data_IF_460490251765
#
_entry.id   IF_460490251765
#
_cell.length_a   1.000
_cell.length_b   1.000
_cell.length_c   1.000
_cell.angle_alpha   90.00
_cell.angle_beta   90.00
_cell.angle_gamma   90.00
#
_symmetry.space_group_name_H-M   'P 1'
#
loop_
_entity.id
_entity.type
_entity.pdbx_description
1 polymer ?
#
# COMPACT_ATOMS: atom_id res chain seq x y z
N UNK A 1 23.42 2.63 14.06
CA UNK A 1 24.42 2.56 15.32
C UNK A 1 23.29 3.49 16.46
N UNK A 2 23.42 4.85 16.44
CA UNK A 2 22.56 5.53 17.62
C UNK A 2 21.28 5.36 17.69
N UNK A 3 20.32 4.95 16.64
CA UNK A 3 18.53 4.50 17.01
C UNK A 3 18.99 3.00 17.61
N UNK A 4 19.95 1.78 17.49
CA UNK A 4 20.00 0.88 18.10
C UNK A 4 20.23 1.04 19.37
N UNK A 5 21.09 1.71 20.00
CA UNK A 5 21.60 2.27 21.28
C UNK A 5 20.57 3.02 22.32
N UNK A 6 19.52 3.66 21.60
CA UNK A 6 18.26 4.10 21.64
C UNK A 6 17.07 3.07 22.04
N UNK A 7 16.79 2.28 21.10
CA UNK A 7 16.06 0.97 21.73
C UNK A 7 16.48 0.75 22.42
N UNK A 8 17.59 0.28 22.84
CA UNK A 8 18.62 -0.91 23.60
C UNK A 8 18.57 0.12 25.18
N UNK A 9 18.39 1.25 25.11
CA UNK A 9 18.42 2.33 26.58
C UNK A 9 16.65 2.58 26.70
N UNK A 10 16.02 2.24 25.80
CA UNK A 10 14.61 2.55 25.67
C UNK A 10 14.61 3.97 25.94
N UNK A 11 15.25 5.06 25.11
CA UNK A 11 14.95 6.07 24.94
C UNK A 11 14.07 6.49 23.38
N UNK A 12 12.75 5.78 24.18
CA UNK A 12 11.48 6.31 22.62
C UNK A 12 10.26 6.75 23.67
N UNK A 13 9.34 6.81 23.36
CA UNK A 13 8.16 7.25 23.84
C UNK A 13 7.14 5.83 23.49
N UNK A 14 6.30 5.85 24.58
CA UNK A 14 5.62 4.39 25.18
C UNK A 14 4.61 4.30 23.75
N UNK A 15 3.76 5.26 23.32
CA UNK A 15 3.07 5.20 22.31
C UNK A 15 3.10 4.59 21.17
N UNK A 16 4.91 4.57 20.41
CA UNK A 16 5.06 4.08 19.44
C UNK A 16 5.05 2.54 19.53
N UNK A 17 5.14 2.03 20.97
CA UNK A 17 5.09 0.47 21.45
C UNK A 17 3.83 -0.07 21.26
N UNK A 18 2.94 0.98 21.56
CA UNK A 18 1.36 0.63 21.79
C UNK A 18 1.11 0.72 20.09
N UNK A 19 1.28 1.76 19.20
CA UNK A 19 0.88 2.03 18.14
C UNK A 19 1.91 0.58 16.99
N UNK A 20 2.92 0.02 17.19
CA UNK A 20 3.48 -0.90 16.65
C UNK A 20 2.19 -1.76 17.32
N UNK A 21 2.38 -2.33 18.16
CA UNK A 21 1.43 -3.60 19.15
C UNK A 21 -0.13 -3.61 17.55
N UNK A 22 -0.63 -2.37 17.81
CA UNK A 22 -1.79 -2.20 17.78
C UNK A 22 -1.74 -2.44 16.07
N UNK A 23 -0.89 -2.01 15.29
CA UNK A 23 -0.66 -2.45 13.88
C UNK A 23 -0.40 -3.78 13.44
N UNK A 24 0.52 -4.46 14.05
CA UNK A 24 0.73 -5.76 14.41
C UNK A 24 -0.53 -6.92 14.40
N UNK A 25 -1.74 -6.31 15.62
CA UNK A 25 -2.67 -7.17 15.47
C UNK A 25 -3.63 -6.81 14.36
N UNK A 26 -3.55 -5.89 13.40
CA UNK A 26 -4.57 -5.48 12.36
C UNK A 26 -4.03 -6.15 11.49
N UNK A 27 -2.99 -6.49 11.34
CA UNK A 27 -2.33 -6.88 9.82
C UNK A 27 -2.44 -8.44 10.03
N UNK A 28 -2.38 -8.90 11.14
CA UNK A 28 -2.99 -10.19 11.39
C UNK A 28 -4.77 -9.90 11.63
N UNK A 29 -5.79 -9.40 11.79
CA UNK A 29 -6.64 -9.23 11.33
C UNK A 29 -7.24 -9.59 10.02
N UNK A 30 -6.64 -8.60 9.25
CA UNK A 30 -6.21 -8.50 7.59
C UNK A 30 -5.99 -9.83 7.19
N UNK A 31 -5.11 -10.46 7.24
CA UNK A 31 -4.30 -12.13 6.65
C UNK A 31 -5.36 -13.17 7.20
N UNK A 32 -6.02 -12.91 8.14
CA UNK A 32 -6.72 -13.79 8.89
C UNK A 32 -8.51 -13.55 7.83
N UNK A 33 -9.07 -12.50 7.29
CA UNK A 33 -9.51 -12.44 6.22
C UNK A 33 -9.48 -13.32 5.05
N UNK A 34 -8.38 -13.08 4.57
CA UNK A 34 -7.73 -13.87 3.42
C UNK A 34 -7.48 -15.59 3.63
N UNK A 35 -8.45 -16.51 2.22
CA UNK A 35 -8.17 -18.14 2.97
C UNK A 35 -6.57 -18.46 2.31
N UNK A 36 -6.31 -17.77 1.17
CA UNK A 36 -4.68 -17.60 0.98
C UNK A 36 -3.97 -17.35 1.82
N UNK A 37 -3.87 -16.28 2.62
CA UNK A 37 -3.08 -15.71 3.81
C UNK A 37 -3.07 -17.22 4.91
N UNK A 38 -4.58 -17.51 5.56
CA UNK A 38 -4.80 -18.28 6.60
C UNK A 38 -3.78 -19.73 5.78
N UNK A 39 -3.87 -20.27 4.70
CA UNK A 39 -3.49 -21.43 4.10
C UNK A 39 -1.91 -20.99 4.37
N UNK A 40 -0.96 -19.74 4.03
CA UNK A 40 0.19 -19.10 4.09
C UNK A 40 0.74 -19.16 5.05
N UNK A 41 0.13 -19.18 6.51
CA UNK A 41 0.19 -18.86 7.58
C UNK A 41 -0.06 -20.69 8.14
N UNK A 42 -0.49 -21.14 8.13
CA UNK A 42 -0.64 -22.83 8.37
C UNK A 42 0.84 -23.68 8.02
N UNK A 43 0.87 -23.34 6.56
CA UNK A 43 2.34 -23.48 5.37
C UNK A 43 3.49 -23.42 6.34
N UNK A 44 3.03 -21.96 6.43
CA UNK A 44 4.95 -21.68 7.75
C UNK A 44 4.75 -22.29 9.17
N UNK A 45 3.39 -22.33 9.58
CA UNK A 45 3.75 -22.77 11.07
C UNK A 45 4.24 -23.96 10.73
N UNK A 46 4.00 -25.23 10.02
CA UNK A 46 4.18 -26.57 9.53
C UNK A 46 5.59 -26.47 9.32
N UNK A 47 6.10 -25.37 8.73
CA UNK A 47 7.61 -25.92 7.84
C UNK A 47 8.33 -25.53 9.16
N UNK A 48 8.18 -24.32 9.62
CA UNK A 48 8.73 -24.14 11.14
C UNK A 48 8.47 -24.52 12.53
N UNK A 49 7.64 -25.82 12.27
CA UNK A 49 7.50 -26.56 13.74
C UNK A 49 6.83 -25.91 14.55
N UNK A 50 5.83 -24.87 14.33
CA UNK A 50 5.57 -23.79 15.24
C UNK A 50 4.73 -24.34 15.59
N UNK A 51 4.15 -24.45 17.23
CA UNK A 51 2.32 -24.56 17.25
C UNK A 51 1.37 -23.80 16.99
N UNK A 52 0.55 -24.27 16.48
CA UNK A 52 -0.96 -23.88 15.97
C UNK A 52 -1.39 -23.06 17.26
N UNK A 53 -1.71 -23.26 18.33
CA UNK A 53 -2.17 -22.17 19.34
C UNK A 53 -1.21 -21.18 19.57
N UNK A 54 -0.16 -21.07 19.35
CA UNK A 54 0.85 -20.01 19.65
C UNK A 54 0.55 -18.96 18.37
N UNK A 55 -0.44 -19.50 17.14
CA UNK A 55 -0.85 -18.99 15.72
C UNK A 55 -1.71 -17.88 16.55
N UNK A 56 -2.74 -19.02 17.01
CA UNK A 56 -4.18 -18.11 17.46
C UNK A 56 -4.17 -17.45 18.46
N UNK A 57 -2.74 -17.25 18.95
CA UNK A 57 -2.89 -16.51 20.45
C UNK A 57 -1.94 -15.28 19.86
N UNK A 58 -1.80 -15.27 18.88
CA UNK A 58 -0.54 -14.04 18.43
C UNK A 58 -1.07 -13.06 18.76
N UNK A 59 -2.36 -12.58 18.69
CA UNK A 59 -2.49 -10.85 19.37
C UNK A 59 -2.09 -10.73 20.76
N UNK A 60 -2.81 -12.10 21.62
CA UNK A 60 -2.30 -11.86 23.09
C UNK A 60 -0.90 -11.45 23.34
N UNK A 61 0.24 -12.90 22.41
CA UNK A 61 1.18 -12.44 22.64
C UNK A 61 2.29 -11.01 22.14
N UNK A 62 1.52 -10.67 21.14
CA UNK A 62 2.04 -9.30 20.77
C UNK A 62 1.53 -8.32 21.87
N UNK A 63 0.39 -8.62 22.33
CA UNK A 63 0.21 -7.57 23.15
C UNK A 63 0.64 -7.21 24.51
N UNK A 64 1.09 -8.44 24.99
CA UNK A 64 1.49 -8.72 26.43
C UNK A 64 3.45 -8.60 26.01
N UNK A 65 3.36 -7.78 25.16
CA UNK A 65 5.15 -7.48 25.03
C UNK A 65 5.32 -6.18 25.78
N UNK A 66 6.47 -5.92 26.89
CA UNK A 66 6.98 -5.01 27.49
C UNK A 66 8.03 -4.18 26.68
N UNK A 67 8.14 -2.88 26.98
CA UNK A 67 9.43 -2.24 27.15
C UNK A 67 10.66 -2.66 27.65
N UNK A 68 10.43 -3.54 28.34
CA UNK A 68 12.02 -4.14 29.12
C UNK A 68 12.12 -5.24 28.17
N UNK A 69 11.50 -6.11 27.47
CA UNK A 69 10.99 -6.93 26.48
C UNK A 69 12.04 -6.75 25.25
N UNK A 70 11.38 -4.81 24.82
CA UNK A 70 12.39 -4.62 23.74
C UNK A 70 13.69 -4.40 23.54
N UNK A 71 13.72 -3.99 25.06
CA UNK A 71 15.62 -3.24 25.45
C UNK A 71 16.26 -4.97 25.91
N UNK A 72 15.13 -5.87 26.11
CA UNK A 72 16.28 -7.00 26.99
C UNK A 72 16.81 -7.78 25.19
N UNK A 73 15.69 -8.05 24.19
CA UNK A 73 16.22 -8.19 23.19
C UNK A 73 17.01 -7.28 22.32
N UNK A 74 17.18 -6.49 22.33
CA UNK A 74 17.90 -4.93 21.73
C UNK A 74 19.24 -5.81 21.94
N UNK A 75 19.72 -5.80 23.55
CA UNK A 75 21.02 -5.54 24.03
C UNK A 75 21.59 -7.17 23.54
N UNK A 76 20.51 -8.38 23.30
CA UNK A 76 21.25 -8.94 23.41
C UNK A 76 21.47 -9.93 21.78
N UNK A 77 20.46 -8.94 21.19
CA UNK A 77 20.70 -9.29 19.50
C UNK A 77 21.46 -8.36 18.18
N UNK A 78 21.49 -6.88 19.12
CA UNK A 78 21.55 -5.74 18.19
C UNK A 78 23.39 -4.81 19.35
N UNK A 79 23.87 -6.16 19.27
CA UNK A 79 25.29 -5.50 20.42
C UNK A 79 26.24 -5.34 19.08
N UNK A 80 27.22 -4.93 19.54
CA UNK A 80 28.82 -4.79 18.68
C UNK A 80 28.89 -5.90 17.55
N UNK A 81 28.41 -7.49 17.90
CA UNK A 81 28.37 -8.36 16.62
C UNK A 81 27.66 -8.00 15.59
N UNK A 82 28.45 -7.11 14.88
CA UNK A 82 27.83 -6.58 13.67
C UNK A 82 28.78 -7.00 12.39
N UNK A 83 28.26 -6.94 10.65
CA UNK A 83 28.80 -6.64 9.71
C UNK A 83 28.68 -5.71 9.11
N UNK A 84 29.35 -4.57 9.03
CA UNK A 84 28.89 -3.33 8.17
C UNK A 84 29.12 -3.34 6.69
N UNK A 85 28.83 -3.68 6.07
CA UNK A 85 29.26 -3.22 4.43
C UNK A 85 28.27 -2.18 3.96
N UNK A 86 29.77 -1.46 3.08
CA UNK A 86 29.41 -0.27 2.59
C UNK A 86 29.82 -0.34 1.48
N UNK A 87 29.21 0.24 0.49
CA UNK A 87 28.72 0.27 -0.49
C UNK A 87 29.12 1.87 -1.23
N UNK A 88 30.19 1.89 -2.08
CA UNK A 88 31.01 3.50 -2.34
C UNK A 88 31.16 3.19 -3.88
N UNK A 89 30.35 4.17 -4.46
CA UNK A 89 30.93 4.32 -5.84
C UNK A 89 32.04 4.77 -6.66
N UNK A 90 32.36 3.56 -7.43
CA UNK A 90 33.42 3.38 -7.93
C UNK A 90 33.41 1.76 -8.68
N UNK A 91 35.00 1.80 -9.27
CA UNK A 91 35.24 0.74 -10.06
C UNK A 91 35.85 -0.40 -9.30
N UNK A 92 35.19 -1.32 -9.45
CA UNK A 92 35.24 -2.68 -8.40
C UNK A 92 36.52 -3.00 -9.05
N UNK A 93 37.38 -3.32 -7.94
CA UNK A 93 38.39 -4.42 -8.15
C UNK A 93 38.96 -5.38 -8.96
N UNK A 94 39.36 -5.29 -10.37
CA UNK A 94 39.42 -6.29 -11.33
C UNK A 94 40.09 -7.52 -10.78
N UNK A 95 40.43 -7.48 -9.90
CA UNK A 95 41.43 -8.10 -9.37
C UNK A 95 41.28 -9.61 -8.19
N UNK A 96 40.06 -8.87 -7.52
CA UNK A 96 39.09 -10.18 -6.65
C UNK A 96 38.55 -10.94 -7.60
N UNK A 97 39.48 -12.06 -7.60
CA UNK A 97 39.13 -13.45 -8.13
C UNK A 97 38.02 -14.02 -7.31
N UNK A 98 36.84 -13.88 -6.81
CA UNK A 98 36.11 -15.00 -5.79
C UNK A 98 36.33 -16.52 -6.46
N UNK A 99 36.46 -17.29 -5.40
CA UNK A 99 36.56 -18.86 -6.09
C UNK A 99 35.52 -18.86 -6.36
N UNK A 100 34.36 -19.75 -7.56
CA UNK A 100 33.37 -20.57 -7.43
C UNK A 100 33.72 -21.60 -6.63
N UNK A 101 32.80 -21.54 -5.74
CA UNK A 101 32.51 -22.80 -4.63
C UNK A 101 32.60 -23.97 -5.18
N UNK A 102 33.16 -25.22 -5.12
CA UNK A 102 32.86 -26.88 -5.81
C UNK A 102 31.62 -26.85 -5.65
N UNK A 103 30.50 -26.03 -5.89
CA UNK A 103 28.89 -26.67 -6.10
C UNK A 103 28.37 -27.10 -7.25
N UNK A 104 28.58 -28.54 -7.66
CA UNK A 104 27.63 -28.89 -8.57
C UNK A 104 25.44 -28.34 -8.28
N UNK A 105 25.39 -28.04 -8.90
CA UNK A 105 23.81 -28.13 -9.31
C UNK A 105 23.20 -29.41 -9.34
N UNK A 106 22.44 -29.50 -8.15
CA UNK A 106 21.95 -30.96 -8.34
C UNK A 106 20.68 -30.62 -9.45
N UNK A 107 20.87 -31.68 -10.73
CA UNK A 107 19.85 -31.79 -11.64
C UNK A 107 18.17 -31.86 -10.52
N UNK A 108 17.39 -31.15 -11.47
CA UNK A 108 15.95 -31.95 -10.54
C UNK A 108 15.80 -32.97 -11.68
N UNK A 109 15.49 -33.98 -10.70
CA UNK A 109 14.93 -35.20 -11.85
C UNK A 109 13.66 -35.31 -12.81
N UNK A 110 13.70 -34.43 -13.98
CA UNK A 110 12.77 -34.73 -14.34
C UNK A 110 12.32 -35.94 -15.36
N UNK A 111 11.09 -35.96 -15.16
CA UNK A 111 9.77 -37.15 -15.20
C UNK A 111 9.78 -38.24 -14.14
N UNK A 112 10.12 -37.61 -12.85
CA UNK A 112 10.58 -38.80 -11.52
C UNK A 112 9.43 -37.90 -11.20
N UNK A 113 8.63 -38.78 -10.28
CA UNK A 113 7.39 -38.29 -8.99
C UNK A 113 8.13 -39.23 -8.35
N UNK A 114 7.63 -38.35 -6.78
CA UNK A 114 7.85 -39.63 -5.47
C UNK A 114 6.81 -40.11 -5.30
N UNK A 115 6.91 -41.31 -4.43
CA UNK A 115 5.76 -41.75 -4.00
C UNK A 115 4.63 -40.32 -3.14
N UNK A 116 5.05 -40.05 -2.56
CA UNK A 116 4.23 -39.30 -1.99
C UNK A 116 3.34 -37.73 -2.88
N UNK A 117 3.78 -37.30 -4.12
CA UNK A 117 3.43 -36.85 -5.00
C UNK A 117 2.43 -37.22 -6.02
N UNK A 118 2.91 -38.89 -6.11
CA UNK A 118 1.54 -40.09 -6.62
C UNK A 118 0.31 -39.85 -5.61
N UNK A 119 0.69 -39.90 -4.64
CA UNK A 119 -0.10 -40.26 -3.69
C UNK A 119 -1.49 -38.67 -3.05
N UNK A 120 -0.67 -37.67 -3.39
CA UNK A 120 -1.00 -36.50 -3.18
C UNK A 120 -2.22 -36.23 -4.30
N UNK A 121 -1.50 -36.48 -5.64
CA UNK A 121 -2.86 -36.57 -7.05
C UNK A 121 -3.54 -37.25 -6.86
N UNK A 122 -3.55 -38.37 -6.22
CA UNK A 122 -4.65 -39.23 -5.99
C UNK A 122 -5.83 -39.35 -4.45
N UNK A 123 -5.49 -38.09 -3.99
CA UNK A 123 -6.40 -37.64 -3.24
C UNK A 123 -7.53 -37.30 -3.88
N UNK A 124 -8.96 -37.70 -3.59
CA UNK A 124 -10.18 -37.29 -3.86
C UNK A 124 -10.46 -35.68 -3.57
N UNK A 125 -10.33 -35.12 -4.89
CA UNK A 125 -10.58 -33.47 -4.68
C UNK A 125 -12.22 -33.56 -4.26
N UNK A 126 -12.62 -32.94 -3.46
CA UNK A 126 -13.97 -32.81 -3.45
C UNK A 126 -14.54 -31.55 -4.03
N UNK A 127 -15.43 -31.94 -4.62
CA UNK A 127 -16.47 -30.59 -5.77
C UNK A 127 -16.78 -29.13 -4.26
N UNK A 128 -15.73 -28.23 -4.93
CA UNK A 128 -16.16 -27.39 -3.81
C UNK A 128 -17.49 -26.33 -4.55
N UNK A 129 -18.31 -26.05 -4.18
CA UNK A 129 -19.50 -24.90 -4.29
C UNK A 129 -19.20 -23.96 -4.79
N UNK A 130 -19.12 -23.71 -6.07
CA UNK A 130 -18.70 -21.78 -6.23
C UNK A 130 -19.42 -20.89 -5.70
N UNK A 131 -19.04 -20.59 -5.03
CA UNK A 131 -20.05 -19.22 -4.17
C UNK A 131 -19.04 -18.11 -5.13
N UNK A 132 -20.26 -17.43 -5.62
CA UNK A 132 -20.09 -15.98 -6.51
C UNK A 132 -20.54 -14.82 -5.58
N UNK A 133 -19.75 -13.90 -5.07
CA UNK A 133 -20.86 -12.60 -4.66
C UNK A 133 -21.82 -12.39 -5.29
N UNK A 134 -23.05 -12.14 -4.82
CA UNK A 134 -24.05 -11.74 -5.20
C UNK A 134 -24.42 -10.52 -5.03
N UNK A 135 -24.57 -9.71 -6.11
CA UNK A 135 -25.43 -8.05 -5.71
C UNK A 135 -25.94 -7.85 -4.92
N UNK A 136 -26.60 -8.87 -3.82
CA UNK A 136 -27.47 -8.28 -2.66
C UNK A 136 -26.58 -7.85 -1.40
N UNK A 137 -25.08 -8.67 -1.50
CA UNK A 137 -24.10 -8.42 -0.69
C UNK A 137 -23.81 -6.74 -0.21
N UNK A 138 -23.83 -5.77 -1.46
CA UNK A 138 -23.28 -4.91 -1.59
C UNK A 138 -24.64 -3.60 -1.75
N UNK A 139 -24.47 -2.93 -0.56
CA UNK A 139 -25.33 -1.82 -0.38
C UNK A 139 -25.22 -0.80 -0.88
N UNK A 140 -26.23 0.19 -1.40
CA UNK A 140 -25.80 0.89 -2.33
C UNK A 140 -26.18 2.42 -2.15
N UNK A 141 -26.13 3.41 -1.62
CA UNK A 141 -26.18 4.40 -1.15
C UNK A 141 -26.23 5.31 -1.80
N UNK A 142 -27.00 6.72 -2.44
CA UNK A 142 -26.76 7.78 -3.08
C UNK A 142 -26.50 8.94 -2.17
N UNK A 143 -24.96 9.25 -2.19
CA UNK A 143 -24.75 10.58 -1.33
C UNK A 143 -24.51 12.02 -1.91
N UNK A 144 -24.71 12.00 -2.74
CA UNK A 144 -24.90 13.36 -3.56
C UNK A 144 -25.74 12.17 -5.15
N UNK A 145 -25.80 13.98 -6.27
CA UNK A 145 -26.31 14.21 -7.29
C UNK A 145 -25.32 12.85 -8.23
N UNK A 146 -23.78 12.71 -7.94
CA UNK A 146 -22.53 12.51 -8.92
C UNK A 146 -22.38 11.64 -7.61
N UNK A 147 -22.06 10.65 -6.50
CA UNK A 147 -21.55 10.29 -5.69
C UNK A 147 -22.16 8.87 -5.10
N UNK A 148 -21.95 8.23 -5.33
CA UNK A 148 -22.35 6.58 -4.64
C UNK A 148 -21.53 6.10 -3.85
N UNK A 149 -22.13 5.45 -2.66
CA UNK A 149 -21.37 4.83 -1.33
C UNK A 149 -21.96 3.47 -1.67
N UNK A 150 -20.91 2.58 -1.95
CA UNK A 150 -21.08 0.53 -1.84
C UNK A 150 -20.71 0.38 -0.71
N UNK A 151 -21.03 -0.34 0.20
CA UNK A 151 -21.40 -0.60 1.32
C UNK A 151 -21.32 -2.31 1.35
N UNK A 152 -20.29 -2.76 1.91
CA UNK A 152 -20.28 -4.01 2.12
C UNK A 152 -20.08 -4.14 4.19
N UNK A 153 -20.62 -5.05 4.90
CA UNK A 153 -20.47 -5.38 6.55
C UNK A 153 -19.33 -6.12 6.38
N UNK A 154 -18.10 -5.42 7.27
CA UNK A 154 -17.12 -6.73 7.96
C UNK A 154 -17.86 -7.63 8.70
N UNK A 155 -17.95 -8.83 8.62
CA UNK A 155 -18.22 -9.58 9.81
C UNK A 155 -16.89 -10.40 10.12
N UNK A 156 -15.93 -10.21 10.06
CA UNK A 156 -14.73 -11.21 10.72
C UNK A 156 -14.14 -10.29 11.96
N UNK A 157 -13.98 -9.00 11.53
CA UNK A 157 -13.15 -8.13 12.42
C UNK A 157 -13.87 -6.57 12.11
N UNK A 158 -13.42 -5.64 13.20
CA UNK A 158 -13.49 -4.14 13.34
C UNK A 158 -12.83 -3.35 12.63
N UNK A 159 -11.95 -3.54 11.55
CA UNK A 159 -11.26 -3.26 10.17
C UNK A 159 -12.15 -2.36 9.70
N UNK A 160 -11.79 -1.07 9.25
CA UNK A 160 -12.77 -0.60 7.86
C UNK A 160 -11.61 -0.38 7.00
N UNK A 161 -12.12 -0.47 5.94
CA UNK A 161 -11.25 0.42 4.64
C UNK A 161 -12.29 0.90 3.93
N UNK A 162 -11.57 2.27 3.08
CA UNK A 162 -12.56 3.60 3.01
C UNK A 162 -11.86 3.56 1.81
N UNK A 163 -12.53 3.45 0.55
CA UNK A 163 -11.65 4.04 -0.98
C UNK A 163 -12.55 4.80 -1.10
N UNK A 164 -12.40 6.17 -1.72
CA UNK A 164 -12.45 6.73 -2.47
C UNK A 164 -12.16 7.43 -3.98
N UNK A 165 -12.84 6.72 -4.85
CA UNK A 165 -12.51 6.66 -6.05
C UNK A 165 -12.94 7.73 -7.36
N UNK A 166 -12.30 8.63 -7.67
CA UNK A 166 -12.68 9.67 -8.85
C UNK A 166 -12.39 9.13 -9.83
N UNK A 167 -13.28 9.55 -10.56
CA UNK A 167 -12.98 9.03 -12.34
C UNK A 167 -12.53 10.14 -13.38
N UNK A 168 -11.01 10.39 -12.48
CA UNK A 168 -10.05 11.04 -13.38
C UNK A 168 -8.68 10.35 -12.91
N UNK A 169 -8.21 10.18 -14.18
CA UNK A 169 -6.48 9.61 -13.85
C UNK A 169 -5.71 10.03 -14.56
N UNK A 170 -4.38 9.16 -15.08
CA UNK A 170 -2.93 9.67 -15.69
C UNK A 170 -3.63 10.01 -17.27
N UNK A 171 -4.55 9.30 -17.73
CA UNK A 171 -5.14 9.90 -19.15
C UNK A 171 -5.11 11.27 -19.18
N UNK A 172 -6.23 12.17 -18.23
CA UNK A 172 -6.80 12.99 -18.44
C UNK A 172 -5.71 14.10 -17.71
N UNK A 173 -4.71 13.36 -16.37
CA UNK A 173 -3.77 14.34 -15.89
C UNK A 173 -2.57 13.44 -15.90
N UNK A 174 -1.55 13.88 -16.23
CA UNK A 174 -0.79 12.99 -16.89
C UNK A 174 0.30 12.46 -15.61
N UNK A 175 0.04 13.82 -14.87
CA UNK A 175 1.03 14.53 -13.84
C UNK A 175 0.59 14.07 -12.90
N UNK A 176 -0.33 13.40 -12.74
CA UNK A 176 -1.34 12.87 -11.25
C UNK A 176 -0.58 11.56 -11.02
N UNK A 177 -0.03 10.87 -10.92
CA UNK A 177 0.51 9.62 -10.51
C UNK A 177 1.83 10.26 -9.14
N UNK A 178 2.50 11.42 -9.95
CA UNK A 178 3.33 12.51 -9.09
C UNK A 178 3.15 12.86 -8.48
N UNK A 179 1.81 13.51 -8.28
CA UNK A 179 1.00 14.35 -7.45
C UNK A 179 0.74 13.20 -6.19
N UNK A 180 0.20 12.12 -6.78
CA UNK A 180 0.01 11.20 -5.24
C UNK A 180 0.78 10.60 -4.63
N UNK A 181 2.21 10.24 -5.45
CA UNK A 181 3.17 9.87 -4.49
C UNK A 181 4.08 11.34 -3.51
N UNK A 182 3.52 12.77 -4.20
CA UNK A 182 3.74 13.59 -3.05
C UNK A 182 2.93 13.77 -2.39
N UNK A 183 1.51 13.57 -2.75
CA UNK A 183 0.87 13.54 -1.13
C UNK A 183 0.89 12.82 -0.36
N UNK A 184 1.01 11.52 -0.79
CA UNK A 184 2.01 10.30 0.34
C UNK A 184 2.58 10.48 1.46
N UNK A 185 3.35 11.59 1.34
CA UNK A 185 4.60 12.94 2.00
C UNK A 185 3.94 14.05 2.46
N UNK A 186 2.98 14.30 2.51
CA UNK A 186 2.59 15.50 2.56
C UNK A 186 2.35 15.94 4.22
N UNK A 187 2.25 17.00 4.86
CA UNK A 187 1.60 17.23 5.92
C UNK A 187 0.78 17.91 5.50
N UNK A 188 0.12 18.53 7.14
CA UNK A 188 -1.24 19.71 6.83
C UNK A 188 -0.52 20.88 7.36
N UNK A 189 -0.74 21.79 6.32
CA UNK A 189 -0.41 23.30 6.47
C UNK A 189 -1.08 23.84 7.44
N UNK A 190 -0.33 24.54 8.48
CA UNK A 190 -0.43 25.39 9.75
C UNK A 190 -0.93 24.57 10.81
N UNK A 191 -0.42 22.83 10.86
CA UNK A 191 -1.07 22.07 11.88
C UNK A 191 0.26 21.04 12.12
N UNK A 192 0.61 20.34 11.19
CA UNK A 192 1.42 19.04 11.03
C UNK A 192 2.40 18.88 9.76
N UNK A 193 3.72 19.17 10.42
CA UNK A 193 4.49 18.65 9.11
C UNK A 193 4.55 16.98 9.07
N UNK A 194 5.19 16.71 8.18
CA UNK A 194 4.67 15.39 6.96
C UNK A 194 5.34 14.49 8.31
N UNK A 195 6.04 14.51 9.07
CA UNK A 195 6.23 13.22 10.13
C UNK A 195 5.58 13.14 11.34
N UNK A 196 5.17 14.67 11.85
CA UNK A 196 4.30 14.70 12.70
C UNK A 196 2.62 14.23 12.37
N UNK A 197 2.34 14.38 11.11
CA UNK A 197 1.26 13.71 10.69
C UNK A 197 1.21 12.31 10.45
N UNK A 198 2.27 11.73 10.51
CA UNK A 198 2.49 9.91 10.28
C UNK A 198 2.60 9.67 11.59
N UNK A 199 3.04 10.50 12.86
CA UNK A 199 2.90 9.68 13.83
C UNK A 199 1.24 9.89 14.63
N UNK A 200 0.70 11.09 14.26
CA UNK A 200 -0.80 10.86 14.54
C UNK A 200 -1.44 9.99 13.62
N UNK A 201 -1.42 9.71 12.77
CA UNK A 201 -1.79 8.87 11.51
C UNK A 201 -1.77 7.04 12.60
N UNK A 202 -0.36 7.08 12.98
CA UNK A 202 0.37 5.84 13.88
C UNK A 202 -1.10 5.78 14.83
N UNK A 203 -0.62 6.77 15.94
CA UNK A 203 -1.46 6.80 16.83
C UNK A 203 -3.38 6.48 16.62
N UNK A 204 -3.64 7.12 15.64
CA UNK A 204 -4.75 6.02 15.58
C UNK A 204 -5.08 5.03 15.01
N UNK A 205 -4.00 4.51 14.64
CA UNK A 205 -3.88 2.81 14.02
C UNK A 205 -4.62 2.79 12.46
N UNK A 206 -4.36 4.18 12.01
CA UNK A 206 -4.86 4.23 10.25
C UNK A 206 -4.00 4.55 9.57
N UNK A 207 -4.07 3.83 8.07
CA UNK A 207 -3.21 4.66 7.38
C UNK A 207 -4.02 4.87 6.46
N UNK A 208 -3.03 6.16 5.19
CA UNK A 208 -3.91 6.75 4.14
C UNK A 208 -2.38 6.97 3.35
N UNK A 209 -3.28 6.54 1.81
CA UNK A 209 -2.58 6.04 0.54
C UNK A 209 -3.43 6.87 -0.31
N UNK A 210 -2.97 7.92 -1.22
CA UNK A 210 -3.23 8.79 -2.42
C UNK A 210 -2.62 7.88 -3.90
N UNK A 211 -3.20 7.15 -4.89
CA UNK A 211 -2.44 6.62 -5.95
C UNK A 211 -3.41 7.10 -6.94
N UNK A 212 -3.04 6.95 -8.36
CA UNK A 212 -3.89 7.23 -9.48
C UNK A 212 -3.79 5.89 -10.52
N UNK A 213 -4.36 5.50 -11.45
CA UNK A 213 -4.05 4.68 -12.20
C UNK A 213 -4.27 5.70 -13.79
N UNK A 214 -4.55 4.83 -14.45
CA UNK A 214 -4.83 5.25 -16.05
C UNK A 214 -6.12 6.16 -15.91
N UNK A 215 -7.35 5.31 -15.30
CA UNK A 215 -8.55 6.11 -15.43
C UNK A 215 -8.98 7.14 -13.91
N UNK A 216 -8.43 6.80 -13.24
CA UNK A 216 -8.71 6.89 -11.61
C UNK A 216 -7.53 7.30 -10.73
N UNK A 217 -8.43 8.49 -10.06
CA UNK A 217 -7.69 8.65 -8.18
C UNK A 217 -7.80 8.35 -7.31
N UNK A 218 -7.54 7.45 -6.46
CA UNK A 218 -7.75 6.82 -5.48
C UNK A 218 -7.46 7.34 -3.56
N UNK A 219 -7.87 7.68 -2.95
CA UNK A 219 -8.05 8.01 -2.22
C UNK A 219 -7.99 6.78 -0.91
N UNK A 220 -7.43 6.32 -0.36
CA UNK A 220 -7.48 4.96 0.05
C UNK A 220 -7.11 4.76 1.79
N UNK A 221 -7.95 4.44 2.72
CA UNK A 221 -7.52 4.85 4.16
C UNK A 221 -8.27 3.29 4.77
N UNK A 222 -7.54 2.89 6.09
CA UNK A 222 -7.63 1.55 6.50
C UNK A 222 -7.25 1.85 7.79
N UNK A 223 -7.97 1.15 9.01
CA UNK A 223 -7.82 1.47 10.39
C UNK A 223 -8.78 0.59 11.14
N UNK A 224 -8.69 0.69 12.65
CA UNK A 224 -9.64 0.18 13.20
C UNK A 224 -10.59 0.96 13.72
N UNK A 225 -12.34 1.05 13.53
CA UNK A 225 -12.95 1.97 13.43
C UNK A 225 -13.38 2.78 14.55
N UNK A 226 -12.90 2.42 15.51
CA UNK A 226 -12.93 3.11 16.52
C UNK A 226 -12.35 4.53 16.57
N UNK A 227 -11.43 4.90 15.42
CA UNK A 227 -10.62 6.39 15.02
C UNK A 227 -10.65 6.41 14.14
N UNK A 228 -11.86 5.64 13.17
CA UNK A 228 -12.42 5.97 11.60
C UNK A 228 -12.78 7.63 11.69
N UNK A 229 -13.21 8.21 12.84
CA UNK A 229 -13.85 9.53 12.43
C UNK A 229 -12.66 10.89 12.47
N UNK A 230 -11.69 10.34 13.41
CA UNK A 230 -10.42 10.97 13.60
C UNK A 230 -9.62 11.16 12.74
N UNK A 231 -9.32 9.62 12.02
CA UNK A 231 -8.73 9.18 10.71
C UNK A 231 -9.39 10.06 9.49
N UNK A 232 -10.91 10.47 9.13
CA UNK A 232 -11.15 10.73 8.18
C UNK A 232 -10.53 12.57 8.62
N UNK A 233 -10.68 13.14 9.36
CA UNK A 233 -10.60 14.48 9.70
C UNK A 233 -9.55 14.78 9.22
N UNK A 234 -8.21 13.95 9.88
CA UNK A 234 -7.05 14.13 9.08
C UNK A 234 -6.73 13.90 7.63
N UNK A 235 -6.90 13.14 7.18
CA UNK A 235 -7.10 13.05 5.98
C UNK A 235 -7.91 13.97 4.82
N UNK A 236 -8.89 14.23 5.08
CA UNK A 236 -9.99 15.46 4.66
C UNK A 236 -8.72 16.59 4.62
N UNK A 237 -8.06 17.36 5.83
CA UNK A 237 -7.52 18.43 5.91
C UNK A 237 -5.87 18.10 5.09
N UNK A 238 -5.26 17.16 5.33
CA UNK A 238 -4.23 16.58 4.22
C UNK A 238 -4.46 17.04 2.73
N UNK A 239 -5.90 16.63 2.43
CA UNK A 239 -6.41 16.71 1.07
C UNK A 239 -6.33 18.22 0.79
N UNK A 240 -6.87 18.91 1.70
CA UNK A 240 -7.22 20.32 1.40
C UNK A 240 -6.35 21.54 1.49
N UNK A 241 -5.61 21.04 2.47
CA UNK A 241 -4.16 22.03 2.91
C UNK A 241 -2.83 20.96 3.15
N UNK A 242 -2.52 20.85 2.09
CA UNK A 242 -1.29 19.50 2.14
C UNK A 242 0.25 20.51 2.43
N UNK A 243 0.79 20.26 3.23
CA UNK A 243 2.47 20.59 3.25
C UNK A 243 3.13 20.16 2.49
N UNK A 244 3.82 20.79 1.60
CA UNK A 244 4.41 20.45 0.88
C UNK A 244 5.62 20.94 0.71
N UNK A 245 6.97 20.62 0.34
CA UNK A 245 8.15 21.37 0.24
C UNK A 245 9.25 20.79 -1.33
N UNK A 246 9.76 21.73 -1.13
CA UNK A 246 10.80 21.64 -2.48
C UNK A 246 11.76 20.56 -2.59
N UNK A 247 12.14 19.96 -1.44
CA UNK A 247 12.85 19.30 -1.07
C UNK A 247 12.24 17.47 -1.16
N UNK A 248 10.73 17.59 -0.84
CA UNK A 248 9.96 16.51 -1.30
C UNK A 248 9.91 16.23 -2.48
N UNK A 249 9.28 17.10 -3.83
CA UNK A 249 9.79 17.29 -5.14
C UNK A 249 10.74 17.10 -5.67
N UNK A 250 11.99 17.55 -5.39
CA UNK A 250 13.00 16.62 -5.48
C UNK A 250 13.58 15.34 -5.19
N UNK A 251 13.35 14.78 -3.99
CA UNK A 251 13.31 13.61 -3.65
C UNK A 251 12.74 12.56 -4.80
N UNK A 252 11.24 13.11 -5.46
CA UNK A 252 10.14 12.38 -6.00
C UNK A 252 10.86 12.62 -7.52
N UNK A 253 11.50 13.32 -7.89
CA UNK A 253 12.14 13.82 -9.06
C UNK A 253 13.42 12.59 -9.59
N UNK A 254 14.40 12.91 -8.46
CA UNK A 254 15.08 12.03 -8.19
C UNK A 254 15.23 10.78 -8.55
N UNK A 255 13.92 10.05 -7.34
CA UNK A 255 13.65 8.35 -7.77
C UNK A 255 12.79 8.30 -9.15
N UNK A 256 12.36 9.17 -9.41
CA UNK A 256 11.31 9.11 -10.75
C UNK A 256 12.36 8.73 -12.10
N UNK A 257 13.49 9.52 -11.74
CA UNK A 257 14.95 9.24 -13.09
C UNK A 257 15.33 8.04 -12.92
N UNK A 258 16.01 7.53 -11.23
CA UNK A 258 16.64 6.29 -10.98
C UNK A 258 16.06 5.16 -11.85
N UNK A 259 14.57 5.17 -11.44
CA UNK A 259 13.35 3.74 -11.99
C UNK A 259 13.51 4.17 -13.17
N UNK A 260 13.38 5.25 -13.96
CA UNK A 260 13.69 5.32 -15.62
C UNK A 260 14.79 4.44 -16.11
N UNK A 261 16.08 4.95 -15.40
CA UNK A 261 17.02 4.03 -15.73
C UNK A 261 17.22 2.46 -15.99
N UNK A 262 16.90 2.42 -14.79
CA UNK A 262 16.63 1.00 -14.47
C UNK A 262 15.86 -0.12 -15.57
N UNK A 263 14.43 0.71 -15.66
CA UNK A 263 14.01 0.17 -16.54
C UNK A 263 14.41 -0.18 -17.82
N UNK A 264 15.51 0.58 -18.57
CA UNK A 264 15.77 0.74 -19.87
C UNK A 264 17.18 -0.43 -19.89
N UNK A 265 17.58 -1.62 -18.67
CA UNK A 265 17.92 -2.80 -18.96
C UNK A 265 16.92 -4.01 -18.14
N UNK A 266 15.96 -3.63 -17.93
CA UNK A 266 14.84 -4.88 -17.43
C UNK A 266 14.28 -5.25 -19.06
N UNK A 267 14.90 -6.09 -19.51
CA UNK A 267 13.94 -7.01 -20.76
C UNK A 267 12.59 -7.43 -20.40
N UNK A 268 12.19 -7.47 -19.04
CA UNK A 268 10.45 -7.83 -19.37
C UNK A 268 9.83 -6.29 -19.49
N UNK A 269 10.37 -5.20 -19.24
CA UNK A 269 9.95 -3.98 -18.97
C UNK A 269 9.85 -3.41 -20.75
N UNK A 270 10.83 -4.11 -21.51
CA UNK A 270 11.38 -3.87 -22.92
C UNK A 270 10.55 -4.42 -23.95
N UNK A 271 10.10 -5.67 -23.65
CA UNK A 271 9.26 -6.35 -23.97
C UNK A 271 7.87 -5.65 -23.99
N UNK A 272 7.55 -5.39 -22.75
CA UNK A 272 5.77 -4.99 -22.32
C UNK A 272 5.69 -3.35 -23.21
N UNK A 273 6.58 -2.63 -23.05
CA UNK A 273 6.45 -1.56 -23.83
C UNK A 273 6.33 -1.59 -25.59
N UNK A 274 7.15 -2.77 -25.95
CA UNK A 274 7.44 -3.29 -27.29
C UNK A 274 6.04 -3.72 -27.89
N UNK A 275 5.57 -5.03 -26.75
CA UNK A 275 4.01 -5.28 -27.19
C UNK A 275 2.94 -3.93 -26.79
N UNK A 276 3.23 -3.07 -26.17
CA UNK A 276 2.15 -2.08 -25.95
C UNK A 276 1.95 -0.75 -27.44
N UNK A 277 3.37 -1.15 -27.69
CA UNK A 277 3.46 -0.58 -29.13
C UNK A 277 3.07 -1.02 -30.06
N UNK A 278 3.05 -2.72 -30.56
CA UNK A 278 2.96 -3.45 -31.59
C UNK A 278 1.03 -3.31 -31.69
N UNK A 279 0.20 -3.08 -30.08
CA UNK A 279 -0.93 -3.21 -29.88
C UNK A 279 -1.92 -1.86 -29.99
N UNK A 280 -0.95 -0.68 -30.10
CA UNK A 280 -1.69 0.76 -29.82
C UNK A 280 -1.05 1.66 -30.63
N UNK A 281 0.49 1.68 -30.97
CA UNK A 281 1.25 2.28 -31.75
C UNK A 281 1.20 3.64 -30.54
N UNK A 282 1.66 4.97 -31.37
CA UNK A 282 1.58 6.33 -31.03
C UNK A 282 0.62 6.53 -29.69
N UNK A 283 -0.32 5.59 -29.52
CA UNK A 283 -1.13 5.34 -28.55
C UNK A 283 -1.02 4.56 -27.31
N UNK A 284 0.44 4.06 -27.39
CA UNK A 284 0.70 3.26 -26.14
C UNK A 284 0.66 4.09 -24.83
N UNK A 285 0.67 3.56 -24.15
CA UNK A 285 0.47 4.54 -22.22
C UNK A 285 2.35 4.59 -22.39
N UNK A 286 3.29 3.78 -22.58
CA UNK A 286 4.48 3.55 -22.65
C UNK A 286 5.30 5.09 -23.29
N UNK A 287 4.43 5.42 -24.40
CA UNK A 287 4.85 6.51 -24.88
C UNK A 287 5.00 7.78 -24.57
N UNK A 288 3.38 7.50 -24.03
CA UNK A 288 2.77 9.05 -23.43
C UNK A 288 3.19 9.48 -21.75
N UNK A 289 4.11 8.51 -21.61
CA UNK A 289 5.07 8.72 -20.39
C UNK A 289 5.52 9.77 -20.20
N UNK A 290 5.50 11.36 -19.30
CA UNK A 290 6.30 12.35 -19.16
C UNK A 290 7.28 11.86 -19.48
N UNK A 291 8.17 12.79 -20.05
CA UNK A 291 9.81 12.82 -20.69
C UNK A 291 10.69 13.22 -19.67
N UNK A 292 12.21 12.79 -19.68
CA UNK A 292 12.70 13.55 -18.74
C UNK A 292 12.82 14.79 -17.97
N UNK A 293 12.34 15.85 -19.58
CA UNK A 293 12.59 17.38 -18.96
C UNK A 293 11.06 17.55 -18.53
N UNK A 294 10.16 17.36 -18.90
CA UNK A 294 8.38 17.00 -18.28
C UNK A 294 8.85 17.06 -15.96
N UNK A 295 9.33 15.69 -16.30
CA UNK A 295 9.72 15.22 -14.84
C UNK A 295 10.55 16.74 -13.85
N UNK A 296 11.93 17.03 -14.72
CA UNK A 296 12.72 18.31 -14.00
C UNK A 296 11.65 19.50 -14.05
N UNK A 297 10.91 19.36 -14.94
CA UNK A 297 10.12 20.70 -14.69
C UNK A 297 8.90 20.97 -13.88
N UNK A 298 8.74 19.98 -13.54
CA UNK A 298 7.73 19.16 -12.32
C UNK A 298 7.24 20.11 -11.09
N UNK A 299 5.96 20.96 -10.83
CA UNK A 299 6.36 22.28 -10.06
C UNK A 299 4.80 21.61 -9.04
N UNK A 300 4.55 22.00 -7.49
CA UNK A 300 4.13 21.85 -6.33
C UNK A 300 3.22 21.94 -6.64
N UNK A 301 2.55 23.63 -7.19
CA UNK A 301 1.36 24.02 -7.70
C UNK A 301 0.29 23.85 -8.51
N UNK A 302 1.58 22.80 -10.20
CA UNK A 302 0.81 21.94 -10.87
C UNK A 302 0.24 20.53 -9.96
N UNK A 303 0.91 20.41 -9.32
CA UNK A 303 0.90 18.63 -8.89
C UNK A 303 -0.34 18.93 -8.18
N UNK A 304 -0.60 20.08 -7.11
CA UNK A 304 -2.12 20.19 -5.58
C UNK A 304 -2.77 20.35 -6.62
N UNK A 305 -2.77 21.14 -7.93
CA UNK A 305 -3.72 21.58 -8.95
C UNK A 305 -4.20 20.35 -9.69
N UNK A 306 -3.65 19.23 -10.19
CA UNK A 306 -4.25 17.88 -10.47
C UNK A 306 -4.90 17.50 -9.92
N UNK A 307 -4.66 17.11 -8.28
CA UNK A 307 -5.20 16.57 -7.37
C UNK A 307 -7.01 16.97 -6.90
N UNK A 308 -6.55 18.16 -6.96
CA UNK A 308 -7.90 18.98 -6.82
C UNK A 308 -8.98 19.35 -8.01
N UNK A 309 -8.06 19.39 -9.37
CA UNK A 309 -9.12 19.26 -10.45
C UNK A 309 -9.41 17.43 -10.32
N UNK A 310 -9.04 16.91 -10.33
CA UNK A 310 -9.38 14.96 -10.21
C UNK A 310 -10.50 15.26 -9.11
N UNK A 311 -10.06 15.55 -7.99
CA UNK A 311 -11.02 15.59 -7.18
C UNK A 311 -12.68 16.12 -7.62
N UNK A 312 -12.98 17.17 -8.11
CA UNK A 312 -13.79 17.33 -9.00
C UNK A 312 -14.97 16.27 -9.57
N UNK A 313 -14.05 15.32 -9.94
CA UNK A 313 -14.77 14.32 -10.62
C UNK A 313 -15.89 13.79 -10.52
N UNK A 314 -16.71 12.55 -11.24
CA UNK A 314 -17.80 11.55 -10.12
C UNK A 314 -16.74 11.03 -8.84
N UNK A 315 -17.70 10.42 -7.78
CA UNK A 315 -16.97 9.58 -6.86
C UNK A 315 -17.69 8.54 -6.84
N UNK A 316 -16.81 7.16 -6.58
CA UNK A 316 -17.30 6.46 -5.60
C UNK A 316 -16.56 6.07 -4.17
N UNK A 317 -17.24 6.00 -3.42
CA UNK A 317 -17.04 5.43 -1.76
C UNK A 317 -17.23 4.52 -2.02
N UNK A 318 -16.18 3.53 -1.68
CA UNK A 318 -16.29 1.93 -1.18
C UNK A 318 -16.10 1.60 0.31
N UNK A 319 -17.04 1.51 1.05
CA UNK A 319 -16.44 1.40 2.53
C UNK A 319 -16.84 -0.26 2.84
N UNK A 320 -15.74 -0.76 3.75
CA UNK A 320 -15.79 -1.96 4.32
C UNK A 320 -15.85 -1.40 5.83
N UNK A 321 -16.83 -2.38 6.76
CA UNK A 321 -16.52 -2.25 8.44
C UNK A 321 -17.92 -3.13 8.89
N UNK A 322 -17.95 -3.01 10.20
CA UNK A 322 -19.24 -3.34 11.08
C UNK A 322 -20.24 -2.36 10.77
N UNK A 323 -19.66 -1.16 11.23
CA UNK A 323 -20.51 -0.02 11.24
C UNK A 323 -21.93 -0.05 10.29
N UNK A 324 -23.10 -0.17 10.86
CA UNK A 324 -23.99 -0.27 10.31
C UNK A 324 -24.43 1.01 9.20
N UNK A 325 -24.44 1.18 7.85
CA UNK A 325 -25.31 2.43 7.15
C UNK A 325 -26.72 3.02 7.92
N UNK A 326 -26.80 3.85 8.88
CA UNK A 326 -27.32 4.49 9.64
C UNK A 326 -27.96 5.30 8.94
N UNK A 327 -28.75 5.55 8.13
CA UNK A 327 -29.52 6.75 8.29
C UNK A 327 -29.51 8.29 8.06
N UNK A 328 -28.73 8.16 9.41
CA UNK A 328 -28.24 9.85 10.26
C UNK A 328 -27.28 10.14 10.82
N UNK A 329 -26.15 8.86 10.26
CA UNK A 329 -24.61 9.55 10.68
C UNK A 329 -24.46 10.23 9.80
N UNK A 330 -25.04 11.93 9.67
CA UNK A 330 -24.00 12.94 9.22
C UNK A 330 -22.82 12.78 9.43
N UNK A 331 -22.21 12.38 8.84
CA UNK A 331 -20.46 12.63 8.82
C UNK A 331 -20.30 14.08 8.97
N UNK A 332 -19.30 14.85 9.63
CA UNK A 332 -19.80 15.83 10.21
C UNK A 332 -19.71 16.70 8.48
N UNK A 333 -20.24 18.21 8.66
CA UNK A 333 -20.40 18.81 7.66
C UNK A 333 -19.26 19.31 6.97
N UNK A 334 -18.29 19.17 7.05
CA UNK A 334 -16.81 18.89 6.57
C UNK A 334 -17.00 17.91 5.54
N UNK A 335 -17.24 18.45 4.80
CA UNK A 335 -17.44 17.35 3.62
C UNK A 335 -16.09 16.11 3.43
N UNK A 336 -16.02 15.60 3.40
CA UNK A 336 -14.72 15.09 2.94
C UNK A 336 -14.82 15.76 0.98
N UNK A 337 -13.79 15.88 0.57
CA UNK A 337 -13.30 16.88 -0.75
C UNK A 337 -14.38 16.39 -1.48
N UNK A 338 -15.79 16.32 -1.31
CA UNK A 338 -16.68 16.02 -2.28
C UNK A 338 -17.48 16.86 -3.08
N UNK A 339 -17.01 18.18 -2.31
CA UNK A 339 -18.18 18.65 -2.83
C UNK A 339 -17.94 20.07 -3.97
N UNK A 340 -18.48 20.13 -4.78
CA UNK A 340 -18.55 21.14 -6.12
C UNK A 340 -19.34 20.28 -7.19
N UNK A 341 -19.43 20.91 -8.27
CA UNK A 341 -19.72 20.61 -9.64
C UNK A 341 -19.01 19.68 -9.86
N UNK A 342 -19.12 18.23 -10.09
CA UNK A 342 -18.55 17.16 -10.67
C UNK A 342 -18.45 16.90 -12.38
N UNK A 343 -17.41 16.33 -13.10
CA UNK A 343 -17.47 16.29 -14.43
C UNK A 343 -17.76 14.52 -14.25
N UNK A 344 -18.85 14.42 -15.39
CA UNK A 344 -19.17 12.92 -15.29
C UNK A 344 -17.81 12.55 -16.35
N UNK A 345 -18.04 11.38 -15.87
CA UNK A 345 -16.66 10.13 -16.37
C UNK A 345 -16.99 10.38 -18.02
N UNK A 346 -15.89 10.55 -18.40
CA UNK A 346 -15.74 10.23 -20.08
C UNK A 346 -15.26 9.17 -20.54
N UNK A 347 -16.02 7.92 -20.73
CA UNK A 347 -15.61 6.58 -20.69
C UNK A 347 -15.11 6.25 -22.65
N UNK A 348 -13.91 6.24 -22.03
CA UNK A 348 -13.12 5.94 -23.10
C UNK A 348 -13.98 5.19 -24.30
N UNK A 349 -14.07 5.63 -25.24
CA UNK A 349 -14.43 5.11 -26.70
C UNK A 349 -13.80 4.21 -27.02
N UNK A 350 -14.04 2.48 -26.63
CA UNK A 350 -13.31 1.45 -26.99
C UNK A 350 -13.51 1.34 -28.39
N UNK A 351 -12.75 1.89 -29.44
CA UNK A 351 -12.99 1.95 -30.75
C UNK A 351 -12.32 -0.01 -30.99
N UNK A 352 -13.97 -0.41 -31.21
CA UNK A 352 -13.51 -1.84 -32.03
C UNK A 352 -13.19 -1.72 -33.20
N UNK A 353 -11.92 -2.06 -33.06
CA UNK A 353 -11.63 -2.14 -34.94
C UNK A 353 -11.36 -3.48 -35.04
#
# INVERSE_FOLDING_TARGET
MKAIQQIANGEFEDWKIDAIKAEKCRQFDLEMESNEDKAMILMNAFYNEQDLGDILNYKDKIMAITTDDIKRVAKKYLSDNYLALYIEKGKPDKNAKIEKPGYKPVEPPIGKESLYATQFKNLPIGQMEEKFAGYGEVQIKQLNDRSKMYYTPNKENNVFQLVVQYGAGEREFPKLGYAAQLMNNAGIMGAYEPQELKEELSKLNATCHVTADDDNLYIIMEGYEATLPQACQLLSRQILMPKLDEKQLARLKGSAMGMRQQRKDNVSILNEALRQYMLYGEKSDYIKELTDKEIYELQISELTGDINRASNYEAKVFFTGTLPLRPSIRYPEQEPPIGGQRTPVQLPHRQRT
#
